data_IF_437997499955
#
_entry.id   IF_437997499955
#
_cell.length_a   1.000
_cell.length_b   1.000
_cell.length_c   1.000
_cell.angle_alpha   90.00
_cell.angle_beta   90.00
_cell.angle_gamma   90.00
#
_symmetry.space_group_name_H-M   'P 1'
#
loop_
_entity.id
_entity.type
_entity.pdbx_description
1 polymer ?
#
# COMPACT_ATOMS: atom_id res chain seq x y z
N UNK A 1 -29.27 -11.06 -25.71
CA UNK A 1 -28.57 -11.57 -24.16
C UNK A 1 -28.44 -9.79 -23.98
N UNK A 2 -28.77 -9.52 -23.14
CA UNK A 2 -28.43 -8.39 -22.19
C UNK A 2 -28.90 -8.13 -21.15
N UNK A 3 -27.95 -7.82 -20.21
CA UNK A 3 -27.87 -7.28 -18.86
C UNK A 3 -27.83 -8.49 -17.55
N UNK A 4 -26.10 -8.72 -17.34
CA UNK A 4 -25.61 -8.71 -15.92
C UNK A 4 -24.91 -7.60 -16.14
N UNK A 5 -24.05 -6.61 -16.57
CA UNK A 5 -23.19 -6.07 -16.38
C UNK A 5 -23.75 -4.93 -15.20
N UNK A 6 -25.06 -4.99 -14.97
CA UNK A 6 -25.29 -3.61 -13.64
C UNK A 6 -25.52 -4.16 -12.21
N UNK A 7 -26.06 -5.69 -12.57
CA UNK A 7 -25.41 -6.20 -10.93
C UNK A 7 -24.24 -6.36 -10.72
N UNK A 8 -22.89 -6.83 -11.16
CA UNK A 8 -21.80 -7.00 -11.16
C UNK A 8 -21.21 -5.58 -10.85
N UNK A 9 -21.40 -4.57 -11.48
CA UNK A 9 -20.97 -3.21 -11.15
C UNK A 9 -21.10 -2.36 -9.63
N UNK A 10 -22.73 -2.71 -9.62
CA UNK A 10 -23.04 -2.39 -8.21
C UNK A 10 -22.54 -3.31 -6.73
N UNK A 11 -21.98 -5.27 -7.11
CA UNK A 11 -21.61 -5.82 -6.30
C UNK A 11 -19.91 -5.17 -6.09
N UNK A 12 -19.52 -4.92 -7.04
CA UNK A 12 -18.03 -3.78 -7.08
C UNK A 12 -18.19 -2.46 -6.53
N UNK A 13 -19.05 -1.84 -6.66
CA UNK A 13 -19.59 -0.31 -5.96
C UNK A 13 -19.48 -0.78 -4.57
N UNK A 14 -20.23 -1.41 -4.13
CA UNK A 14 -20.73 -2.09 -2.50
C UNK A 14 -19.22 -2.54 -1.94
N UNK A 15 -18.46 -3.45 -2.66
CA UNK A 15 -17.24 -3.71 -2.05
C UNK A 15 -16.46 -2.46 -1.93
N UNK A 16 -15.54 -1.64 -2.94
CA UNK A 16 -15.30 -0.76 -3.17
C UNK A 16 -15.47 -0.03 -1.56
N UNK A 17 -17.05 0.46 -1.35
CA UNK A 17 -17.29 1.33 -0.36
C UNK A 17 -17.17 0.71 0.92
N UNK A 18 -16.94 -0.93 0.96
CA UNK A 18 -16.84 -1.78 2.41
C UNK A 18 -15.67 -1.54 2.85
N UNK A 19 -14.70 -1.68 1.68
CA UNK A 19 -13.01 -1.61 1.87
C UNK A 19 -12.37 -0.01 2.50
N UNK A 20 -12.88 0.79 2.07
CA UNK A 20 -13.01 2.36 2.37
C UNK A 20 -13.35 2.05 3.79
N UNK A 21 -14.48 2.08 4.38
CA UNK A 21 -15.17 1.92 5.43
C UNK A 21 -14.24 0.98 6.43
N UNK A 22 -13.59 0.05 6.31
CA UNK A 22 -13.20 -0.86 7.27
C UNK A 22 -11.48 -0.15 7.25
N UNK A 23 -10.78 0.21 6.18
CA UNK A 23 -9.47 0.90 6.58
C UNK A 23 -9.87 2.11 7.27
N UNK A 24 -11.09 3.19 6.93
CA UNK A 24 -11.51 4.20 7.65
C UNK A 24 -11.82 3.49 9.48
N UNK A 25 -12.15 2.69 9.44
CA UNK A 25 -12.35 2.66 11.14
C UNK A 25 -11.14 1.76 11.59
N UNK A 26 -10.48 1.14 10.70
CA UNK A 26 -8.89 1.52 12.26
C UNK A 26 -8.32 2.23 12.23
N UNK A 27 -8.28 2.86 11.55
CA UNK A 27 -7.64 4.30 11.72
C UNK A 27 -8.58 4.94 13.05
N UNK A 28 -9.95 5.05 12.84
CA UNK A 28 -10.88 5.66 13.84
C UNK A 28 -10.67 4.92 15.28
N UNK A 29 -10.57 3.63 15.34
CA UNK A 29 -10.78 2.90 16.50
C UNK A 29 -8.99 2.68 17.24
N UNK A 30 -7.81 3.33 16.48
CA UNK A 30 -6.80 3.47 17.21
C UNK A 30 -6.12 4.76 16.75
N UNK A 31 -4.75 4.61 17.22
CA UNK A 31 -4.29 6.19 16.98
C UNK A 31 -3.46 5.71 15.36
N UNK A 32 -3.64 4.95 14.58
CA UNK A 32 -2.88 4.83 13.88
C UNK A 32 -3.16 6.06 12.55
N UNK A 33 -2.28 6.85 12.20
CA UNK A 33 -2.12 7.76 11.15
C UNK A 33 -2.99 7.60 9.94
N UNK A 34 -2.79 6.10 9.03
CA UNK A 34 -3.11 5.89 7.82
C UNK A 34 -3.22 4.48 7.94
N UNK A 35 -4.24 3.72 6.85
CA UNK A 35 -4.09 2.68 6.84
C UNK A 35 -4.26 2.31 5.30
N UNK A 36 -3.91 1.23 4.56
CA UNK A 36 -3.63 1.21 3.07
C UNK A 36 -4.23 -0.33 2.66
N UNK A 37 -4.73 -0.52 1.66
CA UNK A 37 -5.01 -2.05 1.28
C UNK A 37 -4.56 -2.36 -0.48
N UNK A 38 -3.38 -3.40 -0.20
CA UNK A 38 -2.63 -3.47 -1.37
C UNK A 38 -2.92 -5.14 -1.96
N UNK A 39 -3.64 -4.95 -3.48
CA UNK A 39 -4.68 -5.83 -3.62
C UNK A 39 -3.01 -6.77 -4.67
N UNK A 40 -2.99 -8.18 -4.47
CA UNK A 40 -2.29 -9.13 -5.11
C UNK A 40 -2.72 -9.38 -6.52
N UNK A 41 -2.23 -8.75 -7.90
CA UNK A 41 -2.87 -9.00 -9.13
C UNK A 41 -1.22 -9.64 -10.04
N UNK A 42 -1.77 -10.24 -11.53
CA UNK A 42 -0.86 -10.55 -12.10
C UNK A 42 -0.38 -9.28 -12.82
N UNK A 43 0.91 -9.70 -13.40
CA UNK A 43 1.64 -8.31 -14.12
C UNK A 43 1.23 -8.33 -15.40
N UNK A 44 0.45 -7.07 -15.93
CA UNK A 44 0.49 -7.49 -17.22
C UNK A 44 1.35 -7.56 -18.30
N UNK A 45 1.25 -8.77 -18.75
CA UNK A 45 2.41 -9.21 -19.95
C UNK A 45 2.46 -8.05 -21.05
N UNK A 46 3.44 -7.66 -21.33
CA UNK A 46 3.62 -6.84 -22.51
C UNK A 46 3.96 -7.81 -23.73
N UNK A 47 3.41 -7.84 -25.08
CA UNK A 47 2.77 -8.55 -25.98
C UNK A 47 3.99 -8.88 -27.06
N UNK A 48 5.39 -9.28 -26.28
CA UNK A 48 6.08 -9.08 -27.11
C UNK A 48 7.30 -10.16 -26.44
N UNK A 49 7.53 -11.28 -25.55
CA UNK A 49 9.14 -11.87 -25.44
C UNK A 49 8.59 -13.00 -25.30
N UNK A 50 9.40 -13.74 -26.58
CA UNK A 50 9.53 -15.36 -26.52
C UNK A 50 10.69 -15.24 -25.00
N UNK A 51 9.60 -16.68 -24.69
CA UNK A 51 10.55 -17.64 -23.60
C UNK A 51 9.59 -17.50 -22.03
N UNK A 52 8.55 -18.65 -22.40
CA UNK A 52 7.88 -19.25 -21.07
C UNK A 52 9.27 -20.05 -20.64
N UNK A 53 9.97 -19.38 -19.59
CA UNK A 53 10.40 -20.35 -18.20
C UNK A 53 9.54 -20.87 -17.27
N UNK A 54 8.78 -21.36 -17.59
CA UNK A 54 7.59 -21.82 -17.02
C UNK A 54 8.82 -22.44 -15.65
N UNK A 55 8.62 -21.67 -14.14
CA UNK A 55 9.39 -22.36 -12.91
C UNK A 55 8.79 -21.03 -11.74
N UNK A 56 8.41 -19.85 -11.91
CA UNK A 56 8.44 -18.78 -11.04
C UNK A 56 6.92 -18.15 -11.33
N UNK A 57 5.59 -18.52 -10.70
CA UNK A 57 4.37 -18.22 -10.97
C UNK A 57 4.52 -16.81 -10.01
N UNK A 58 5.35 -16.71 -8.95
CA UNK A 58 5.51 -15.76 -8.21
C UNK A 58 6.39 -14.40 -9.16
N UNK A 59 6.59 -14.47 -9.77
CA UNK A 59 7.22 -13.21 -10.41
C UNK A 59 6.48 -12.35 -11.25
N UNK A 60 5.50 -12.84 -11.87
CA UNK A 60 4.32 -12.27 -12.52
C UNK A 60 3.64 -11.48 -11.82
N UNK A 61 3.66 -11.94 -10.47
CA UNK A 61 2.12 -11.08 -9.39
C UNK A 61 3.23 -9.76 -9.11
N UNK A 62 2.12 -8.93 -8.51
CA UNK A 62 2.32 -7.14 -8.56
C UNK A 62 0.94 -7.37 -6.80
N UNK A 63 1.82 -6.17 -6.10
CA UNK A 63 1.14 -5.73 -5.04
C UNK A 63 1.01 -4.45 -5.47
N UNK A 64 -0.41 -4.01 -5.95
CA UNK A 64 -1.31 -2.98 -6.76
C UNK A 64 -2.45 -2.12 -5.38
N UNK A 65 -1.94 -0.82 -5.12
CA UNK A 65 -2.72 0.14 -4.34
C UNK A 65 -4.47 -0.11 -4.70
N UNK A 66 -5.31 -0.60 -3.59
CA UNK A 66 -6.70 -0.78 -4.28
C UNK A 66 -7.09 0.91 -3.25
N UNK A 67 -7.07 0.76 -2.30
CA UNK A 67 -7.59 1.71 -1.37
C UNK A 67 -6.70 2.24 -0.32
N UNK A 68 -6.83 3.40 0.29
CA UNK A 68 -6.60 3.83 1.74
C UNK A 68 -7.45 4.94 2.47
N UNK A 69 -7.00 5.03 3.24
CA UNK A 69 -7.81 5.97 4.23
C UNK A 69 -6.52 6.48 5.02
N UNK A 70 -6.21 8.35 5.12
CA UNK A 70 -5.29 8.89 5.99
C UNK A 70 -6.13 10.31 6.75
N UNK A 71 -5.68 9.95 7.63
CA UNK A 71 -6.85 10.71 8.97
C UNK A 71 -6.24 12.07 8.69
N UNK A 72 -7.30 12.85 8.80
CA UNK A 72 -6.60 14.54 8.39
C UNK A 72 -6.76 14.78 9.61
N UNK A 73 -5.72 15.14 10.99
CA UNK A 73 -6.19 15.54 12.09
C UNK A 73 -6.45 17.28 11.64
N UNK A 74 -7.38 17.52 12.00
CA UNK A 74 -7.65 19.39 12.00
C UNK A 74 -7.63 19.47 13.82
N UNK A 75 -7.05 20.85 12.98
CA UNK A 75 -6.76 22.05 14.25
C UNK A 75 -5.26 22.01 15.25
N UNK A 76 -4.87 23.16 15.22
CA UNK A 76 -4.06 24.09 16.03
C UNK A 76 -2.85 23.71 16.47
N UNK A 77 -1.43 23.04 15.82
CA UNK A 77 -0.54 23.03 16.40
C UNK A 77 0.73 23.83 15.29
N UNK A 78 1.31 24.66 15.40
CA UNK A 78 1.88 25.37 14.14
C UNK A 78 3.25 24.67 14.11
N UNK A 79 3.56 23.68 14.17
CA UNK A 79 4.90 22.98 14.43
C UNK A 79 4.74 21.24 13.92
N UNK A 80 3.61 20.97 14.18
CA UNK A 80 2.90 19.94 13.21
C UNK A 80 3.14 20.38 12.14
N UNK A 81 2.51 21.29 11.07
CA UNK A 81 2.28 21.16 9.45
C UNK A 81 4.01 20.37 8.78
N UNK A 82 4.59 20.47 8.84
CA UNK A 82 5.88 20.06 8.51
C UNK A 82 5.72 18.01 8.37
N UNK A 83 5.49 18.05 9.53
CA UNK A 83 4.96 16.72 9.37
C UNK A 83 3.79 15.88 9.06
N UNK A 84 2.79 16.09 9.35
CA UNK A 84 1.61 16.08 8.52
C UNK A 84 2.06 15.99 7.06
N UNK A 85 2.49 16.85 6.81
CA UNK A 85 2.50 17.02 5.10
C UNK A 85 3.49 16.35 4.83
N UNK A 86 4.05 15.54 5.26
CA UNK A 86 5.34 14.45 5.04
C UNK A 86 4.60 13.06 4.95
N UNK A 87 3.69 12.86 5.86
CA UNK A 87 2.85 11.86 6.04
C UNK A 87 1.88 11.97 4.56
N UNK A 88 1.35 13.05 4.33
CA UNK A 88 0.32 12.92 3.77
C UNK A 88 0.99 12.86 2.19
N UNK A 89 2.07 13.28 1.84
CA UNK A 89 2.97 13.48 0.72
C UNK A 89 2.73 11.50 0.74
N UNK A 90 3.97 10.99 1.30
CA UNK A 90 4.63 9.71 1.50
C UNK A 90 3.12 8.67 1.33
N UNK A 91 2.14 9.22 1.60
CA UNK A 91 0.41 8.28 1.39
C UNK A 91 0.16 7.96 -0.30
N UNK A 92 0.31 9.75 -0.53
CA UNK A 92 -0.02 10.12 -2.33
C UNK A 92 1.06 9.30 -3.35
N UNK A 93 2.68 9.30 -2.85
CA UNK A 93 3.69 8.18 -3.31
C UNK A 93 3.37 7.00 -3.24
N UNK A 94 3.02 6.24 -2.04
CA UNK A 94 2.41 5.55 -1.90
C UNK A 94 1.02 4.34 -2.87
N UNK A 95 0.36 5.52 -3.31
CA UNK A 95 -0.83 5.21 -4.08
C UNK A 95 -0.72 4.78 -5.40
N UNK A 96 1.01 5.54 -5.58
CA UNK A 96 1.19 5.14 -7.41
C UNK A 96 2.27 3.74 -7.22
N UNK A 97 2.51 3.81 -6.51
CA UNK A 97 4.19 2.52 -6.28
C UNK A 97 3.14 1.16 -6.55
N UNK A 98 4.44 0.38 -7.25
CA UNK A 98 4.06 -0.92 -7.15
C UNK A 98 5.23 -1.61 -6.44
N UNK A 99 4.93 -2.62 -6.07
CA UNK A 99 5.62 -3.61 -5.33
C UNK A 99 6.05 -5.09 -6.19
N UNK A 100 6.87 -5.28 -5.92
CA UNK A 100 6.82 -7.10 -6.71
C UNK A 100 6.63 -7.98 -5.74
N UNK A 101 6.27 -9.36 -5.73
CA UNK A 101 5.63 -9.92 -5.37
C UNK A 101 6.59 -10.98 -4.79
N UNK A 102 6.87 -11.11 -3.51
CA UNK A 102 7.63 -11.42 -2.76
C UNK A 102 9.02 -11.56 -3.28
N UNK A 103 9.35 -9.77 -3.31
CA UNK A 103 10.66 -8.90 -3.38
C UNK A 103 10.32 -8.01 -2.53
N UNK A 104 11.18 -7.34 -1.92
CA UNK A 104 11.63 -5.96 -1.00
C UNK A 104 10.33 -6.33 0.40
N UNK A 105 10.24 -5.32 1.06
CA UNK A 105 9.54 -5.74 2.28
C UNK A 105 8.26 -5.76 2.44
N UNK A 106 7.57 -4.88 1.09
CA UNK A 106 5.99 -5.43 0.94
C UNK A 106 5.79 -6.88 0.46
N UNK A 107 6.29 -6.98 -0.08
CA UNK A 107 6.37 -8.32 -0.94
C UNK A 107 6.65 -9.29 -0.68
N UNK A 108 7.81 -9.86 0.56
CA UNK A 108 8.25 -10.45 1.35
C UNK A 108 6.64 -10.69 2.51
N UNK A 109 6.46 -9.69 2.87
CA UNK A 109 5.55 -9.66 4.12
C UNK A 109 4.26 -10.52 3.30
N UNK A 110 3.72 -10.54 2.17
CA UNK A 110 2.57 -10.95 1.32
C UNK A 110 2.91 -12.41 1.16
N UNK A 111 4.43 -12.76 0.66
CA UNK A 111 4.45 -14.19 0.11
C UNK A 111 4.54 -15.40 1.51
N UNK A 112 5.41 -14.70 2.09
CA UNK A 112 5.36 -15.48 3.64
C UNK A 112 3.97 -15.01 4.28
N UNK A 113 3.03 -14.69 4.09
CA UNK A 113 1.76 -14.89 4.84
C UNK A 113 1.50 -14.54 6.55
N UNK A 114 3.04 -13.38 6.55
CA UNK A 114 2.60 -12.62 7.88
C UNK A 114 2.72 -11.90 8.33
N UNK A 115 3.20 -11.15 9.69
CA UNK A 115 2.93 -9.85 9.77
C UNK A 115 3.93 -9.46 10.49
N UNK A 116 4.36 -8.02 9.45
CA UNK A 116 5.75 -7.38 10.23
C UNK A 116 5.47 -6.18 10.90
N UNK A 117 5.94 -5.89 11.82
CA UNK A 117 6.39 -4.40 12.57
C UNK A 117 7.40 -3.65 12.08
N UNK A 118 7.43 -2.71 11.96
CA UNK A 118 8.45 -1.45 11.73
C UNK A 118 8.77 -0.47 12.37
N UNK A 119 9.50 -0.21 13.22
CA UNK A 119 9.58 0.82 13.97
C UNK A 119 11.01 1.74 13.87
N UNK A 120 10.21 2.96 13.65
CA UNK A 120 11.61 4.55 13.38
C UNK A 120 12.53 4.36 14.20
N UNK A 121 13.39 3.97 14.26
CA UNK A 121 14.67 4.19 15.24
C UNK A 121 14.66 5.54 15.73
N UNK A 122 14.77 6.09 16.46
CA UNK A 122 15.34 7.19 17.46
C UNK A 122 16.60 8.13 16.95
N UNK A 123 16.02 8.53 15.60
CA UNK A 123 17.67 9.06 15.24
C UNK A 123 17.45 10.32 15.62
N UNK A 124 18.59 10.82 16.40
CA UNK A 124 19.00 11.66 16.95
C UNK A 124 19.20 12.66 15.84
N UNK A 125 18.04 13.75 15.59
CA UNK A 125 18.09 14.96 14.42
C UNK A 125 18.40 14.18 13.32
N UNK A 126 17.69 13.77 12.38
CA UNK A 126 18.25 13.94 11.03
C UNK A 126 16.64 13.96 10.25
N UNK A 127 16.70 15.27 9.34
CA UNK A 127 15.49 15.89 8.80
C UNK A 127 14.76 15.09 7.90
N UNK A 128 15.42 14.40 7.71
CA UNK A 128 14.98 13.33 5.76
C UNK A 128 13.89 12.33 6.35
N UNK A 129 12.89 12.35 6.99
CA UNK A 129 11.50 11.15 7.04
C UNK A 129 11.20 10.68 6.37
N UNK A 130 11.45 11.43 4.63
CA UNK A 130 11.35 10.46 3.38
C UNK A 130 12.16 9.76 3.54
N UNK A 131 13.29 9.75 3.27
CA UNK A 131 14.61 8.50 3.33
C UNK A 131 14.38 7.14 4.20
N UNK A 132 14.14 7.30 5.28
CA UNK A 132 13.52 6.52 6.25
C UNK A 132 12.46 5.38 5.55
N UNK A 133 11.33 6.11 5.34
CA UNK A 133 10.41 5.27 4.90
C UNK A 133 10.85 4.96 3.22
N UNK A 134 11.45 4.94 2.43
CA UNK A 134 11.61 4.33 1.05
C UNK A 134 12.88 3.18 1.73
N UNK A 135 13.88 3.57 2.77
CA UNK A 135 15.15 2.66 2.90
C UNK A 135 13.91 1.53 3.42
N UNK A 136 13.51 1.46 4.19
CA UNK A 136 12.44 0.61 5.10
C UNK A 136 11.72 -0.33 3.66
N UNK A 137 11.48 0.24 3.30
CA UNK A 137 10.63 -0.65 1.77
C UNK A 137 11.83 -1.69 1.10
N UNK A 138 13.04 -0.84 0.80
CA UNK A 138 14.14 -1.28 0.03
C UNK A 138 14.80 -2.25 1.10
N UNK A 139 14.78 -2.23 2.36
CA UNK A 139 15.33 -3.22 3.31
C UNK A 139 15.57 -4.73 2.89
N UNK A 140 16.30 -5.26 2.27
CA UNK A 140 16.02 -6.42 2.19
C UNK A 140 15.99 -7.51 3.44
N UNK A 141 14.75 -8.64 3.99
CA UNK A 141 14.84 -8.99 4.70
C UNK A 141 15.40 -10.40 4.44
N UNK A 142 16.73 -10.40 5.44
CA UNK A 142 17.52 -11.67 5.70
C UNK A 142 16.60 -12.72 6.04
#
# INVERSE_FOLDING_TARGET
>A
MVGSGGADRSKEAVGMMALHEALRNVCLSTDWIYSVFWTIRPRPRVRGGNGCKVGDDNGNLMLMWEDGFCRRRGGDCLEEIDGEEAVRKAFSKMSIQLYNYGEGLMGKVASDKCHKWVFKEPTECEPNISNYWQSSFDAVCN
#
